data_IF_189165208016
#
_entry.id   IF_189165208016
#
_cell.length_a   1.000
_cell.length_b   1.000
_cell.length_c   1.000
_cell.angle_alpha   90.00
_cell.angle_beta   90.00
_cell.angle_gamma   90.00
#
_symmetry.space_group_name_H-M   'P 1'
#
loop_
_entity.id
_entity.type
_entity.pdbx_description
1 polymer ?
#
# COMPACT_ATOMS: atom_id res chain seq x y z
N UNK A 1 -11.56 -10.00 9.96
CA UNK A 1 -11.48 -9.23 10.67
C UNK A 1 -9.90 -9.53 11.67
N UNK A 2 -8.62 -9.42 11.84
CA UNK A 2 -7.58 -9.62 12.99
C UNK A 2 -7.75 -8.82 14.07
N UNK A 3 -8.59 -9.22 14.95
CA UNK A 3 -8.29 -8.97 16.64
C UNK A 3 -7.17 -8.64 16.80
N UNK A 4 -6.36 -7.37 16.99
CA UNK A 4 -5.21 -7.17 17.37
C UNK A 4 -5.82 -7.16 19.53
N UNK A 5 -5.36 -7.84 20.21
CA UNK A 5 -5.17 -8.41 21.44
C UNK A 5 -3.71 -8.45 21.77
N UNK A 6 -3.27 -8.15 22.83
CA UNK A 6 -3.85 -6.91 23.74
C UNK A 6 -2.67 -5.99 23.37
N UNK A 7 -3.00 -4.64 24.04
CA UNK A 7 -1.76 -3.44 24.07
C UNK A 7 -1.75 -3.02 22.53
N UNK A 8 -3.15 -2.38 21.58
CA UNK A 8 -2.63 -1.33 20.74
C UNK A 8 -1.95 0.15 21.15
N UNK A 9 -0.74 -0.05 21.10
CA UNK A 9 0.16 1.26 21.42
C UNK A 9 -0.12 2.63 21.16
N UNK A 10 -1.26 2.24 19.58
CA UNK A 10 -1.15 3.75 18.91
C UNK A 10 -1.77 3.22 17.42
N UNK A 11 -2.87 3.93 16.84
CA UNK A 11 -3.64 3.75 15.73
C UNK A 11 -3.86 4.95 15.11
N UNK A 12 -3.46 4.91 13.64
CA UNK A 12 -4.07 6.22 12.57
C UNK A 12 -4.64 6.19 11.82
N UNK A 13 -5.76 6.55 10.98
CA UNK A 13 -5.99 6.54 9.37
C UNK A 13 -4.89 6.86 8.23
N UNK A 14 -3.72 7.61 8.96
CA UNK A 14 -3.05 7.61 7.64
C UNK A 14 -1.71 7.04 7.79
N UNK A 15 -1.54 6.02 6.37
CA UNK A 15 0.03 5.65 6.16
C UNK A 15 1.38 6.42 6.89
N UNK A 16 1.24 7.40 6.55
CA UNK A 16 2.22 7.88 6.84
C UNK A 16 2.84 8.39 8.13
N UNK A 17 1.45 8.07 9.04
CA UNK A 17 1.74 8.59 10.56
C UNK A 17 1.91 7.27 11.06
N UNK A 18 1.57 6.05 10.79
CA UNK A 18 1.85 4.71 11.09
C UNK A 18 3.39 4.53 11.29
N UNK A 19 3.95 4.81 9.31
CA UNK A 19 5.14 4.90 9.33
C UNK A 19 5.94 5.31 10.56
N UNK A 20 5.80 6.67 10.32
CA UNK A 20 6.50 7.36 11.19
C UNK A 20 6.43 6.74 12.87
N UNK A 21 5.13 6.20 13.20
CA UNK A 21 5.14 5.59 14.93
C UNK A 21 6.38 4.50 15.14
N UNK A 22 6.27 3.52 13.76
CA UNK A 22 7.09 2.57 13.71
C UNK A 22 8.41 2.96 13.63
N UNK A 23 9.07 3.54 12.77
CA UNK A 23 10.42 4.00 12.56
C UNK A 23 11.19 4.90 14.09
N UNK A 24 10.25 5.83 14.47
CA UNK A 24 10.04 6.02 16.09
C UNK A 24 9.98 5.30 16.99
N UNK A 25 9.86 3.99 16.92
CA UNK A 25 9.99 2.73 17.91
C UNK A 25 8.54 2.60 18.79
N UNK A 26 7.87 2.86 18.41
CA UNK A 26 6.50 3.13 19.51
C UNK A 26 6.20 1.27 19.54
N UNK A 27 6.30 1.27 18.36
CA UNK A 27 5.70 -0.32 18.49
C UNK A 27 5.87 -1.00 16.47
N UNK A 28 5.59 -1.93 16.30
CA UNK A 28 5.51 -2.91 15.29
C UNK A 28 4.15 -2.41 14.32
N UNK A 29 3.95 -2.62 13.09
CA UNK A 29 2.82 -2.65 12.62
C UNK A 29 2.79 -3.15 11.10
N UNK A 30 2.05 -3.72 10.74
CA UNK A 30 1.62 -3.78 9.17
C UNK A 30 1.97 -2.18 8.14
N UNK A 31 3.33 -2.63 7.41
CA UNK A 31 3.03 -1.56 6.13
C UNK A 31 2.87 -2.39 4.51
N UNK A 32 2.60 -1.73 3.75
CA UNK A 32 3.06 -2.36 1.93
C UNK A 32 4.34 -1.64 1.88
N UNK A 33 4.77 -3.63 1.29
CA UNK A 33 6.33 -3.35 0.92
C UNK A 33 6.65 -2.03 0.17
N UNK A 34 6.31 -1.71 -1.12
CA UNK A 34 6.72 -0.52 -1.44
C UNK A 34 6.95 0.54 -0.43
N UNK A 35 6.19 1.09 0.70
CA UNK A 35 6.12 1.93 1.14
C UNK A 35 7.01 2.06 2.21
N UNK A 36 7.54 0.82 2.78
CA UNK A 36 8.64 0.75 3.73
C UNK A 36 9.79 0.22 2.80
N UNK A 37 9.91 0.11 1.97
CA UNK A 37 11.49 0.07 0.99
C UNK A 37 12.41 0.52 1.44
N UNK A 38 12.00 1.99 1.04
CA UNK A 38 13.51 3.00 1.35
C UNK A 38 13.85 2.84 2.57
N UNK A 39 12.77 2.87 3.97
CA UNK A 39 13.24 2.73 5.14
C UNK A 39 14.14 1.57 5.51
N UNK A 40 13.62 0.67 5.07
CA UNK A 40 14.55 -0.71 4.92
C UNK A 40 15.78 -0.65 4.59
N UNK A 41 16.19 0.09 3.22
CA UNK A 41 17.14 0.33 2.57
C UNK A 41 18.23 1.57 3.24
N UNK A 42 17.70 2.19 3.94
CA UNK A 42 18.49 2.62 4.94
C UNK A 42 18.23 2.45 5.94
N UNK A 43 17.88 1.29 6.37
CA UNK A 43 18.82 0.77 7.62
C UNK A 43 17.47 0.91 9.10
N UNK A 44 16.43 1.68 8.43
CA UNK A 44 15.65 2.31 10.02
C UNK A 44 14.65 1.50 10.24
N UNK A 45 13.55 0.65 9.05
CA UNK A 45 12.91 -0.50 9.84
C UNK A 45 13.86 -2.01 8.80
N UNK A 46 13.47 -3.09 9.75
CA UNK A 46 13.48 -4.45 9.46
C UNK A 46 12.25 -4.76 9.20
N UNK A 47 12.06 -5.92 8.21
CA UNK A 47 11.26 -6.78 8.13
C UNK A 47 10.48 -7.89 9.07
N UNK A 48 9.96 -8.48 9.48
CA UNK A 48 9.27 -9.19 10.48
C UNK A 48 8.75 -10.42 9.49
N UNK A 49 8.96 -11.62 10.07
CA UNK A 49 8.67 -12.75 9.48
C UNK A 49 6.72 -12.90 9.50
N UNK A 50 6.16 -13.33 8.58
CA UNK A 50 7.23 -13.98 7.47
C UNK A 50 7.95 -12.88 6.47
N UNK A 51 9.16 -13.81 5.79
CA UNK A 51 9.29 -13.35 4.98
C UNK A 51 9.35 -13.74 3.41
N UNK A 52 8.70 -14.45 3.35
CA UNK A 52 7.86 -15.33 2.08
C UNK A 52 6.20 -15.19 1.68
N UNK A 53 6.15 -14.95 0.92
CA UNK A 53 4.05 -14.91 0.73
C UNK A 53 3.56 -13.70 1.45
N UNK A 54 3.70 -12.58 1.83
CA UNK A 54 3.26 -11.46 3.08
C UNK A 54 1.67 -11.31 2.37
N UNK A 55 1.28 -11.44 3.15
CA UNK A 55 -0.39 -11.20 3.30
C UNK A 55 -0.76 -10.09 2.10
N UNK A 56 -1.35 -10.34 0.82
CA UNK A 56 -1.85 -9.85 -0.11
C UNK A 56 -2.97 -8.90 -0.31
N UNK A 57 -2.70 -7.58 -0.62
CA UNK A 57 -3.57 -6.85 -0.62
C UNK A 57 -3.69 -6.21 -2.18
N UNK A 58 -5.01 -6.22 -2.63
CA UNK A 58 -5.77 -6.05 -3.95
C UNK A 58 -6.02 -4.64 -4.21
N UNK A 59 -5.73 -3.99 -4.91
CA UNK A 59 -5.59 -2.20 -5.57
C UNK A 59 -6.51 -2.25 -6.33
N UNK A 60 -7.90 -1.48 -6.74
CA UNK A 60 -8.65 -1.67 -7.46
C UNK A 60 -8.84 -0.41 -7.72
N UNK A 61 -8.82 0.20 -9.26
CA UNK A 61 -9.21 1.20 -9.92
C UNK A 61 -10.84 1.44 -9.90
N UNK A 62 -11.61 2.61 -9.17
CA UNK A 62 -12.84 2.93 -8.87
C UNK A 62 -13.35 4.15 -9.18
N UNK A 63 -14.02 4.12 -10.57
CA UNK A 63 -14.83 5.33 -10.86
C UNK A 63 -16.06 5.45 -11.28
N UNK A 64 -16.65 6.67 -10.60
CA UNK A 64 -18.10 6.72 -11.09
C UNK A 64 -18.74 6.78 -12.47
N UNK A 65 -19.41 5.84 -13.01
CA UNK A 65 -19.91 5.79 -14.75
C UNK A 65 -20.66 7.33 -14.72
N UNK A 66 -21.19 7.80 -13.72
CA UNK A 66 -22.37 9.02 -13.63
C UNK A 66 -21.44 10.22 -13.67
N UNK A 67 -20.28 10.26 -13.06
CA UNK A 67 -19.41 11.66 -13.27
C UNK A 67 -19.55 12.28 -14.82
N UNK A 68 -19.53 13.52 -14.09
CA UNK A 68 -19.36 14.21 -15.97
C UNK A 68 -17.80 14.86 -15.66
N UNK A 69 -16.82 14.31 -16.47
CA UNK A 69 -15.34 13.85 -16.34
C UNK A 69 -15.14 15.45 -17.29
N UNK A 70 -14.21 15.90 -17.37
CA UNK A 70 -13.74 16.61 -18.42
C UNK A 70 -12.36 16.16 -19.05
N UNK A 71 -12.27 16.76 -20.24
CA UNK A 71 -10.86 16.08 -21.45
C UNK A 71 -10.17 15.69 -20.80
N UNK A 72 -9.48 15.61 -19.89
CA UNK A 72 -7.94 15.59 -19.16
C UNK A 72 -8.43 14.46 -18.18
N UNK A 73 -9.41 14.62 -17.59
CA UNK A 73 -9.46 13.02 -16.61
C UNK A 73 -10.49 12.21 -17.49
N UNK A 74 -11.26 12.16 -18.67
CA UNK A 74 -11.10 11.32 -19.46
C UNK A 74 -9.78 10.63 -20.02
N UNK A 75 -8.96 11.17 -20.45
CA UNK A 75 -7.90 11.21 -21.04
C UNK A 75 -7.20 10.29 -20.24
N UNK A 76 -7.00 10.65 -18.67
CA UNK A 76 -6.35 9.80 -17.39
C UNK A 76 -7.31 8.64 -16.96
N UNK A 77 -8.17 8.18 -17.02
CA UNK A 77 -9.24 7.15 -16.77
C UNK A 77 -8.65 6.37 -17.96
N UNK A 78 -8.76 6.86 -19.33
CA UNK A 78 -8.29 5.93 -20.68
C UNK A 78 -6.67 5.04 -20.39
N UNK A 79 -6.28 6.36 -20.39
CA UNK A 79 -4.60 6.18 -19.97
C UNK A 79 -4.49 4.84 -18.54
N UNK A 80 -5.06 4.68 -17.49
CA UNK A 80 -5.21 4.03 -16.35
C UNK A 80 -5.52 2.56 -16.71
N UNK A 81 -6.95 2.73 -17.78
CA UNK A 81 -7.46 1.02 -17.88
C UNK A 81 -6.69 0.61 -18.91
N UNK A 82 -6.19 1.57 -20.03
CA UNK A 82 -4.98 1.39 -21.09
C UNK A 82 -3.75 0.16 -19.83
N UNK A 83 -3.08 0.70 -19.15
CA UNK A 83 -2.24 0.73 -18.52
C UNK A 83 -2.14 -0.86 -17.73
N UNK A 84 -3.67 -0.93 -17.13
CA UNK A 84 -4.27 -2.04 -16.49
C UNK A 84 -4.34 -3.05 -17.24
N UNK A 85 -5.02 -2.85 -18.44
CA UNK A 85 -5.39 -3.55 -18.96
C UNK A 85 -3.87 -4.51 -19.96
N UNK A 86 -2.83 -3.25 -20.33
CA UNK A 86 -1.70 -4.18 -20.64
C UNK A 86 -0.39 -4.79 -20.35
N UNK A 87 -0.18 -4.44 -18.89
CA UNK A 87 0.69 -4.82 -17.68
C UNK A 87 0.08 -6.14 -16.81
N UNK A 88 0.60 -7.52 -17.13
CA UNK A 88 -0.06 -8.66 -16.84
C UNK A 88 0.21 -8.30 -15.21
N UNK A 89 -0.48 -9.37 -14.11
CA UNK A 89 -1.01 -9.07 -12.89
C UNK A 89 0.31 -9.55 -12.33
N UNK A 90 1.41 -10.35 -12.46
CA UNK A 90 2.78 -10.48 -11.86
C UNK A 90 3.78 -9.15 -12.14
N UNK A 91 3.81 -8.37 -12.85
CA UNK A 91 4.25 -7.25 -13.44
C UNK A 91 3.87 -6.05 -12.49
N UNK A 92 2.35 -6.29 -12.09
CA UNK A 92 1.97 -5.11 -11.37
C UNK A 92 1.59 -5.81 -9.53
N UNK A 93 2.61 -6.49 -9.09
CA UNK A 93 3.43 -7.46 -7.85
C UNK A 93 4.23 -6.77 -7.26
N UNK A 94 4.38 -6.25 -6.08
CA UNK A 94 5.70 -5.36 -5.50
C UNK A 94 6.58 -6.89 -5.34
N UNK A 95 7.82 -7.27 -6.18
CA UNK A 95 8.61 -7.88 -5.17
C UNK A 95 9.33 -7.77 -4.33
N UNK A 96 10.00 -8.11 -3.32
CA UNK A 96 11.11 -8.34 -2.42
C UNK A 96 11.44 -6.54 -2.45
#
# INVERSE_FOLDING_TARGET
>A
EARLSPDVVGTSSSLEEVRRMIITGLGIGPLPLHVARREIDDGLLWRLPPYDNPPAIDVFLIHNPEANLNKAEKAMLAGLKSIIASTPLEERIYQD
#
